data_IF_756078960630
#
_entry.id   IF_756078960630
#
_cell.length_a   1.000
_cell.length_b   1.000
_cell.length_c   1.000
_cell.angle_alpha   90.00
_cell.angle_beta   90.00
_cell.angle_gamma   90.00
#
_symmetry.space_group_name_H-M   'P 1'
#
loop_
_entity.id
_entity.type
_entity.pdbx_description
1 polymer ?
#
# COMPACT_ATOMS: atom_id res chain seq x y z
N UNK A 1 -2.27 -10.67 -8.27
CA UNK A 1 -2.85 -10.14 -9.17
C UNK A 1 -4.35 -9.26 -8.15
N UNK A 2 -4.73 -9.41 -7.85
CA UNK A 2 -5.74 -8.79 -7.66
C UNK A 2 -5.88 -8.11 -6.41
N UNK A 3 -6.75 -7.14 -6.82
CA UNK A 3 -7.25 -6.14 -5.50
C UNK A 3 -6.05 -6.31 -4.46
N UNK A 4 -5.34 -5.02 -4.22
CA UNK A 4 -4.72 -4.96 -3.14
C UNK A 4 -5.32 -5.02 -1.74
N UNK A 5 -5.94 -5.09 -1.23
CA UNK A 5 -6.75 -5.86 -0.49
C UNK A 5 -6.73 -6.99 -0.03
N UNK A 6 -6.69 -8.01 -1.36
CA UNK A 6 -6.43 -9.37 -1.28
C UNK A 6 -4.67 -9.72 -0.90
N UNK A 7 -4.22 -8.61 -1.53
CA UNK A 7 -2.43 -9.07 -0.88
C UNK A 7 -2.11 -8.48 0.34
N UNK A 8 -2.85 -7.82 0.60
CA UNK A 8 -2.63 -7.02 2.38
C UNK A 8 -3.05 -7.91 3.20
N UNK A 9 -4.30 -8.20 3.13
CA UNK A 9 -5.52 -8.62 4.03
C UNK A 9 -4.51 -10.09 4.54
N UNK A 10 -3.82 -10.81 3.92
CA UNK A 10 -3.10 -11.97 4.45
C UNK A 10 -2.17 -11.04 5.78
N UNK A 11 -1.38 -10.51 5.77
CA UNK A 11 -0.83 -10.00 6.56
C UNK A 11 -1.32 -8.70 7.53
N UNK A 12 -2.33 -8.77 7.52
CA UNK A 12 -3.56 -8.14 8.72
C UNK A 12 -4.22 -9.39 9.08
N UNK A 13 -4.65 -10.05 8.54
CA UNK A 13 -5.21 -11.13 9.35
C UNK A 13 -3.95 -12.24 10.17
N UNK A 14 -2.88 -11.86 9.37
CA UNK A 14 -1.55 -12.74 10.30
C UNK A 14 -1.03 -11.84 11.55
N UNK A 15 -1.30 -10.74 11.24
CA UNK A 15 -1.07 -9.68 12.34
C UNK A 15 -1.79 -10.12 13.16
N UNK A 16 -3.45 -9.91 13.23
CA UNK A 16 -4.31 -10.37 13.98
C UNK A 16 -4.16 -11.56 14.87
N UNK A 17 -4.47 -12.70 13.83
CA UNK A 17 -4.25 -14.28 14.57
C UNK A 17 -2.81 -13.85 15.75
N UNK A 18 -1.59 -13.32 15.42
CA UNK A 18 -0.43 -13.11 16.56
C UNK A 18 -0.93 -12.48 17.84
N UNK A 19 -1.81 -11.54 17.44
CA UNK A 19 -2.38 -10.68 18.90
C UNK A 19 -3.78 -11.52 19.38
N UNK A 20 -3.60 -12.88 18.90
CA UNK A 20 -4.92 -13.22 19.66
C UNK A 20 -6.42 -13.42 19.33
N UNK A 21 -6.31 -12.10 18.05
CA UNK A 21 -7.65 -12.09 17.49
C UNK A 21 -8.76 -12.90 16.74
N UNK A 22 -8.17 -13.46 16.07
CA UNK A 22 -8.50 -14.63 15.08
C UNK A 22 -8.16 -16.24 15.66
N UNK A 23 -8.46 -17.05 15.22
CA UNK A 23 -8.24 -18.22 15.44
C UNK A 23 -7.70 -19.03 14.50
N UNK A 24 -6.90 -20.35 14.78
CA UNK A 24 -6.14 -21.07 13.70
C UNK A 24 -7.10 -21.73 12.78
N UNK A 25 -8.28 -22.04 13.47
CA UNK A 25 -9.50 -22.45 12.40
C UNK A 25 -10.17 -21.37 11.19
N UNK A 26 -10.14 -20.52 12.13
CA UNK A 26 -10.25 -18.92 11.07
C UNK A 26 -9.09 -19.02 9.75
N UNK A 27 -8.09 -18.73 10.24
CA UNK A 27 -6.55 -18.40 9.42
C UNK A 27 -6.68 -20.15 8.35
N UNK A 28 -7.22 -21.45 8.48
CA UNK A 28 -7.33 -22.19 7.60
C UNK A 28 -8.36 -22.34 7.06
N UNK A 29 -9.63 -21.44 7.06
CA UNK A 29 -10.95 -20.78 6.42
C UNK A 29 -10.49 -19.95 5.63
N UNK A 30 -9.52 -19.38 4.87
CA UNK A 30 -8.96 -18.16 4.32
C UNK A 30 -9.56 -18.31 3.21
N UNK A 31 -10.13 -17.51 2.63
CA UNK A 31 -11.39 -17.28 1.23
C UNK A 31 -12.08 -17.98 1.67
N UNK A 32 -12.69 -18.94 2.59
CA UNK A 32 -13.64 -19.89 2.09
C UNK A 32 -15.24 -19.48 2.83
N UNK A 33 -15.46 -17.73 2.77
CA UNK A 33 -16.22 -16.91 3.86
C UNK A 33 -18.20 -17.59 3.26
N UNK A 34 -17.73 -18.18 1.98
CA UNK A 34 -19.13 -18.81 1.85
C UNK A 34 -19.92 -20.17 2.35
N UNK A 35 -19.22 -21.06 3.09
CA UNK A 35 -19.44 -21.63 4.21
C UNK A 35 -19.56 -21.26 5.32
N UNK A 36 -19.83 -19.95 5.84
CA UNK A 36 -19.48 -19.32 7.28
C UNK A 36 -18.32 -19.22 7.95
N UNK A 37 -17.48 -19.69 8.47
CA UNK A 37 -16.78 -19.44 9.29
C UNK A 37 -14.53 -19.18 8.70
N UNK A 38 -15.20 -18.21 7.63
CA UNK A 38 -14.04 -18.23 6.81
C UNK A 38 -13.49 -16.54 6.86
N UNK A 39 -12.20 -16.35 6.90
CA UNK A 39 -11.88 -14.79 6.68
C UNK A 39 -11.94 -14.71 5.49
N UNK A 40 -12.48 -13.19 5.11
CA UNK A 40 -12.82 -13.14 3.86
C UNK A 40 -11.87 -12.78 3.24
N UNK A 41 -12.34 -13.08 1.25
CA UNK A 41 -11.25 -12.27 0.14
C UNK A 41 -11.00 -11.04 0.51
N UNK A 42 -12.22 -9.68 0.86
CA UNK A 42 -12.17 -8.48 0.88
C UNK A 42 -12.66 -7.90 2.29
N UNK A 43 -12.05 -7.20 2.25
CA UNK A 43 -11.88 -6.21 3.75
C UNK A 43 -13.33 -5.74 3.36
N UNK A 44 -14.56 -5.94 3.52
CA UNK A 44 -15.50 -5.58 4.42
C UNK A 44 -16.46 -5.59 5.42
N UNK A 45 -17.30 -4.73 6.12
CA UNK A 45 -17.77 -4.91 7.13
C UNK A 45 -19.01 -5.21 6.81
N UNK A 46 -19.84 -5.70 5.90
CA UNK A 46 -20.51 -6.91 6.02
C UNK A 46 -20.25 -8.28 5.72
N UNK A 47 -19.20 -8.35 5.57
CA UNK A 47 -18.45 -9.82 5.55
C UNK A 47 -17.90 -10.08 7.11
N UNK A 48 -17.28 -9.19 7.70
CA UNK A 48 -16.69 -9.54 8.38
C UNK A 48 -16.97 -8.52 9.64
N UNK A 49 -18.41 -8.11 9.92
CA UNK A 49 -18.80 -7.08 10.90
C UNK A 49 -18.27 -6.35 12.16
N UNK A 50 -17.39 -7.54 12.74
CA UNK A 50 -16.80 -7.44 13.77
C UNK A 50 -15.35 -7.31 13.96
N UNK A 51 -14.73 -7.37 13.01
CA UNK A 51 -13.55 -7.35 12.31
C UNK A 51 -13.07 -5.85 11.49
N UNK A 52 -13.80 -5.65 9.94
CA UNK A 52 -13.40 -4.29 9.38
C UNK A 52 -14.36 -3.61 9.69
N UNK A 53 -13.69 -2.44 9.98
CA UNK A 53 -14.78 -1.11 10.18
C UNK A 53 -15.24 -0.50 8.39
N UNK A 54 -14.14 -0.58 7.55
CA UNK A 54 -14.30 0.25 6.27
C UNK A 54 -13.92 -0.97 4.81
N UNK A 55 -15.05 -0.54 3.83
CA UNK A 55 -14.75 -1.22 2.53
C UNK A 55 -13.23 -0.92 1.87
N UNK A 56 -12.48 -1.61 1.89
CA UNK A 56 -10.96 -1.44 0.97
C UNK A 56 -11.01 -2.34 0.06
N UNK A 57 -11.12 -1.65 -1.18
CA UNK A 57 -11.28 -2.60 -2.03
C UNK A 57 -9.95 -1.73 -3.62
N UNK A 58 -9.44 -2.38 -4.44
CA UNK A 58 -8.38 -1.46 -5.05
C UNK A 58 -8.69 -0.80 -6.06
N UNK A 59 -9.61 0.14 -5.57
CA UNK A 59 -10.38 0.96 -6.99
C UNK A 59 -10.23 2.68 -6.10
N UNK A 60 -9.35 3.35 -5.25
CA UNK A 60 -8.97 4.19 -4.96
C UNK A 60 -9.97 4.11 -3.28
N UNK A 61 -10.69 3.62 -3.06
CA UNK A 61 -11.17 3.64 -1.55
C UNK A 61 -10.94 3.72 -0.14
N UNK A 62 -8.99 2.75 -0.28
CA UNK A 62 -8.59 3.00 1.02
C UNK A 62 -8.02 3.95 1.06
N UNK A 63 -7.06 4.84 0.11
CA UNK A 63 -7.01 6.01 0.50
C UNK A 63 -7.40 7.17 0.76
N UNK A 64 -8.68 6.83 0.33
CA UNK A 64 -9.97 7.96 0.73
C UNK A 64 -10.29 8.22 1.66
N UNK A 65 -10.73 6.70 2.33
CA UNK A 65 -11.05 5.97 3.68
C UNK A 65 -9.84 6.83 4.62
N UNK A 66 -8.70 6.30 4.32
CA UNK A 66 -7.42 6.63 5.71
C UNK A 66 -7.22 8.00 5.82
N UNK A 67 -7.77 8.75 4.56
CA UNK A 67 -7.20 10.79 4.48
C UNK A 67 -8.71 11.01 5.54
N UNK A 68 -9.81 10.77 5.54
CA UNK A 68 -10.71 11.21 5.99
C UNK A 68 -11.32 10.40 7.44
N UNK A 69 -10.67 9.46 7.50
CA UNK A 69 -10.59 8.79 8.85
C UNK A 69 -9.31 9.77 9.83
N UNK A 70 -8.14 10.35 9.39
CA UNK A 70 -7.21 10.65 10.03
C UNK A 70 -7.84 12.03 10.23
N UNK A 71 -8.79 13.16 9.12
CA UNK A 71 -8.94 13.85 9.36
C UNK A 71 -10.29 13.97 10.51
N UNK A 72 -10.83 12.49 10.14
CA UNK A 72 -12.09 12.50 11.74
C UNK A 72 -11.40 12.78 12.89
N UNK A 73 -10.30 11.82 12.90
CA UNK A 73 -9.44 12.12 14.23
C UNK A 73 -9.48 13.20 15.01
N UNK A 74 -8.60 14.14 13.99
CA UNK A 74 -8.07 15.36 14.09
C UNK A 74 -9.91 16.52 14.23
N UNK A 75 -10.65 16.05 14.06
CA UNK A 75 -11.68 16.77 14.23
C UNK A 75 -12.42 16.37 15.52
N UNK A 76 -12.40 15.10 16.04
CA UNK A 76 -12.63 14.74 17.54
C UNK A 76 -11.57 15.27 18.21
N UNK A 77 -10.40 14.93 18.27
CA UNK A 77 -9.78 16.44 18.86
C UNK A 77 -9.74 17.82 19.67
N UNK A 78 -10.29 18.32 18.41
CA UNK A 78 -9.67 19.56 18.53
C UNK A 78 -11.43 19.72 18.69
N UNK A 79 -12.59 19.01 18.71
CA UNK A 79 -13.60 19.21 19.23
C UNK A 79 -13.51 18.93 21.15
N UNK A 80 -12.52 18.30 21.57
CA UNK A 80 -12.47 17.63 22.90
C UNK A 80 -13.67 16.36 23.25
N UNK A 81 -13.90 16.27 22.40
CA UNK A 81 -14.66 14.96 21.88
C UNK A 81 -13.96 13.21 22.61
N UNK A 82 -13.03 13.35 21.87
CA UNK A 82 -11.67 12.01 22.40
C UNK A 82 -10.73 12.58 22.14
N UNK A 83 -9.79 12.19 23.15
CA UNK A 83 -8.42 11.99 22.92
C UNK A 83 -7.74 11.27 21.89
N UNK A 84 -7.15 11.33 20.19
CA UNK A 84 -6.96 10.83 19.39
C UNK A 84 -5.29 11.37 18.81
N UNK A 85 -4.96 12.33 20.02
CA UNK A 85 -3.66 12.46 19.53
C UNK A 85 -2.67 10.95 19.60
N UNK A 86 -2.51 10.36 20.14
CA UNK A 86 -1.69 9.27 19.71
C UNK A 86 -2.28 8.21 19.13
N UNK A 87 -2.99 8.33 18.21
CA UNK A 87 -3.54 7.63 16.84
C UNK A 87 -3.48 8.26 15.49
N UNK A 88 -2.53 6.96 14.71
CA UNK A 88 -1.95 7.35 13.52
C UNK A 88 -3.01 6.03 12.67
N UNK A 89 -3.01 6.81 11.54
CA UNK A 89 -3.66 6.01 10.52
C UNK A 89 -2.86 5.77 9.26
N UNK A 90 -2.40 4.40 9.61
CA UNK A 90 -1.35 3.76 8.30
C UNK A 90 -2.62 2.88 7.65
N UNK A 91 -1.99 3.56 5.95
CA UNK A 91 -2.81 3.15 4.63
C UNK A 91 -1.53 2.08 4.16
N UNK A 92 -2.11 1.07 3.95
CA UNK A 92 -0.91 0.08 2.73
C UNK A 92 -1.36 0.34 1.72
N UNK A 93 -0.97 0.47 0.65
CA UNK A 93 -1.73 0.70 -0.72
C UNK A 93 -0.39 0.20 -1.61
N UNK A 94 -1.37 0.05 -2.78
CA UNK A 94 -0.54 -0.60 -3.93
C UNK A 94 -0.19 0.27 -4.67
N UNK A 95 0.87 0.27 -6.03
CA UNK A 95 1.19 1.32 -6.91
C UNK A 95 -0.31 1.42 -8.03
N UNK A 96 -0.56 0.47 -8.37
CA UNK A 96 -2.07 -0.41 -9.33
C UNK A 96 -3.08 0.67 -8.60
N UNK A 97 -3.68 0.59 -7.10
CA UNK A 97 -4.31 1.09 -6.52
C UNK A 97 -4.48 2.41 -6.85
N UNK A 98 -2.72 2.92 -6.42
CA UNK A 98 -2.61 4.94 -7.25
C UNK A 98 -2.77 4.80 -8.15
N UNK A 99 -2.59 4.13 -9.21
CA UNK A 99 -3.03 4.63 -10.48
C UNK A 99 -4.63 5.07 -10.73
N UNK A 100 -5.16 4.91 -9.61
CA UNK A 100 -6.90 5.06 -9.69
C UNK A 100 -7.08 7.13 -9.42
N UNK A 101 -7.51 6.90 -10.10
CA UNK A 101 -8.44 8.59 -10.03
C UNK A 101 -8.45 9.20 -8.92
N UNK A 102 -9.37 8.38 -8.35
CA UNK A 102 -9.84 8.38 -6.70
C UNK A 102 -8.45 8.62 -5.84
N UNK A 103 -7.71 7.60 -5.85
CA UNK A 103 -6.24 7.66 -4.99
C UNK A 103 -5.90 9.08 -4.97
N UNK A 104 -5.38 9.66 -6.22
CA UNK A 104 -4.68 10.68 -6.43
C UNK A 104 -5.35 12.21 -6.16
N UNK A 105 -6.79 11.77 -6.43
CA UNK A 105 -8.02 13.43 -6.12
C UNK A 105 -7.78 14.12 -4.84
N UNK A 106 -7.73 12.93 -3.66
CA UNK A 106 -7.70 13.24 -2.18
C UNK A 106 -6.36 13.24 -1.99
N UNK A 107 -5.43 13.63 -2.09
CA UNK A 107 -3.99 13.44 -1.61
C UNK A 107 -3.83 14.80 -0.79
N UNK A 108 -4.35 15.43 -2.04
CA UNK A 108 -3.72 17.11 -1.43
C UNK A 108 -4.73 17.75 -0.01
N UNK A 109 -5.82 16.84 0.09
CA UNK A 109 -6.55 17.24 1.38
C UNK A 109 -5.93 16.77 2.31
N UNK A 110 -4.90 16.18 2.77
CA UNK A 110 -4.20 15.97 3.73
C UNK A 110 -3.09 16.74 4.03
N UNK A 111 -2.18 17.27 3.02
CA UNK A 111 -1.44 18.70 3.51
C UNK A 111 -2.28 20.37 3.86
N UNK A 112 -3.16 19.95 2.88
CA UNK A 112 -3.81 21.37 3.84
C UNK A 112 -4.92 21.50 4.86
N UNK A 113 -5.14 20.04 5.35
CA UNK A 113 -5.49 19.70 6.37
C UNK A 113 -4.54 19.62 7.62
N UNK A 114 -3.56 19.55 7.28
CA UNK A 114 -1.90 19.04 7.51
C UNK A 114 -2.37 18.07 8.78
N UNK A 115 -2.65 17.01 7.90
CA UNK A 115 -2.70 15.32 8.89
C UNK A 115 -1.39 14.87 8.71
N UNK A 116 -1.15 15.42 10.19
CA UNK A 116 0.19 14.35 10.59
C UNK A 116 0.40 13.51 11.36
N UNK A 117 -0.83 12.49 11.26
CA UNK A 117 -1.59 11.45 12.38
C UNK A 117 -1.84 10.40 10.80
N UNK A 118 -1.39 10.85 9.53
CA UNK A 118 -1.43 9.92 8.38
C UNK A 118 -0.56 9.63 7.54
N UNK A 119 -0.07 8.28 7.47
CA UNK A 119 0.69 7.39 6.79
C UNK A 119 0.47 6.25 5.61
N UNK A 120 1.27 6.86 4.67
CA UNK A 120 0.96 6.20 3.11
C UNK A 120 1.88 5.04 3.38
N UNK A 121 1.79 3.94 3.14
CA UNK A 121 2.86 3.04 2.40
C UNK A 121 2.44 1.98 1.08
N UNK A 122 3.17 2.66 0.69
CA UNK A 122 3.35 1.84 -1.19
C UNK A 122 3.78 1.17 -1.73
N UNK A 123 3.72 -0.17 -1.95
CA UNK A 123 3.94 -1.17 -2.10
C UNK A 123 4.05 -1.20 -3.55
N UNK A 124 5.17 -1.09 -4.13
CA UNK A 124 5.68 -0.64 -5.77
C UNK A 124 5.94 -1.89 -6.59
N UNK A 125 5.26 -3.39 -6.26
CA UNK A 125 5.32 -4.46 -6.87
C UNK A 125 5.03 -4.50 -8.43
N UNK A 126 4.86 -3.25 -8.82
CA UNK A 126 4.64 -3.02 -10.60
C UNK A 126 3.61 -3.68 -11.48
N UNK A 127 2.47 -4.27 -10.47
CA UNK A 127 1.69 -5.48 -11.41
C UNK A 127 0.58 -4.87 -10.97
N UNK A 128 -0.25 -5.14 -11.88
CA UNK A 128 -1.79 -5.21 -11.56
C UNK A 128 -2.37 -6.48 -12.32
N UNK A 129 -3.97 -6.42 -12.77
CA UNK A 129 -4.54 -7.49 -13.16
C UNK A 129 -3.90 -7.73 -14.75
N UNK A 130 -4.05 -6.47 -15.12
CA UNK A 130 -4.02 -6.83 -16.89
C UNK A 130 -2.54 -6.73 -17.56
N UNK A 131 -1.45 -6.33 -16.53
CA UNK A 131 0.19 -6.36 -16.45
C UNK A 131 0.63 -5.18 -15.31
N UNK A 132 2.17 -5.27 -16.25
CA UNK A 132 2.58 -3.76 -15.52
C UNK A 132 2.05 -2.35 -15.44
N UNK A 133 2.03 -1.69 -14.36
CA UNK A 133 1.37 -0.75 -14.37
C UNK A 133 1.93 0.55 -15.21
N UNK A 134 2.87 1.09 -15.37
CA UNK A 134 3.75 1.53 -16.56
C UNK A 134 4.62 0.93 -17.10
N UNK A 135 4.23 0.50 -18.46
CA UNK A 135 4.77 0.12 -19.69
C UNK A 135 6.47 0.07 -19.95
N UNK A 136 5.97 1.59 -20.01
CA UNK A 136 7.21 2.84 -20.79
C UNK A 136 7.55 3.74 -19.57
N UNK A 137 7.39 3.50 -18.77
CA UNK A 137 7.29 4.55 -17.64
C UNK A 137 8.14 3.84 -16.30
N UNK A 138 7.74 4.43 -15.00
CA UNK A 138 8.21 4.12 -13.74
C UNK A 138 7.12 4.92 -12.69
N UNK A 139 6.52 3.62 -12.27
CA UNK A 139 5.75 4.47 -11.13
C UNK A 139 5.65 4.81 -10.29
N UNK A 140 7.24 4.37 -9.71
CA UNK A 140 7.59 4.74 -8.26
C UNK A 140 8.24 6.46 -8.46
N UNK A 141 8.87 7.02 -9.47
CA UNK A 141 8.89 8.14 -9.99
C UNK A 141 8.21 9.00 -10.26
N UNK A 142 7.05 8.76 -10.75
CA UNK A 142 5.55 9.15 -10.86
C UNK A 142 5.00 9.67 -9.38
N UNK A 143 4.61 8.39 -8.66
CA UNK A 143 4.29 8.66 -6.85
C UNK A 143 5.28 9.40 -6.37
N UNK A 144 6.31 9.48 -6.42
CA UNK A 144 7.05 10.40 -5.70
C UNK A 144 6.88 11.95 -6.10
N UNK A 145 7.13 11.87 -7.19
CA UNK A 145 6.57 13.52 -7.96
C UNK A 145 5.33 14.40 -7.45
N UNK A 146 4.39 13.00 -7.71
CA UNK A 146 2.71 13.61 -7.09
C UNK A 146 2.63 14.04 -5.87
N UNK A 147 3.15 13.12 -4.75
CA UNK A 147 3.16 12.96 -3.62
C UNK A 147 4.02 14.01 -2.71
N UNK A 148 5.27 14.56 -3.22
CA UNK A 148 6.15 15.37 -2.57
C UNK A 148 5.41 16.70 -3.36
N UNK A 149 4.83 16.97 -5.08
CA UNK A 149 4.39 17.88 -5.31
C UNK A 149 3.04 18.42 -4.86
N UNK A 150 2.39 17.06 -3.94
CA UNK A 150 1.08 17.48 -3.19
C UNK A 150 1.57 18.05 -1.92
N UNK A 151 2.70 18.12 -1.38
CA UNK A 151 3.60 18.48 -0.18
C UNK A 151 3.44 17.41 0.89
N UNK A 152 3.56 16.45 0.84
CA UNK A 152 4.06 15.25 1.28
C UNK A 152 5.42 14.93 1.60
N UNK A 153 5.77 14.45 2.95
CA UNK A 153 7.03 13.92 2.96
C UNK A 153 7.42 12.66 2.76
N UNK A 154 8.17 12.23 1.47
CA UNK A 154 8.64 11.24 0.53
C UNK A 154 9.69 10.37 1.06
N UNK A 155 9.21 9.51 1.88
CA UNK A 155 10.57 8.37 1.56
C UNK A 155 10.60 7.22 0.72
N UNK A 156 11.83 7.56 -0.20
CA UNK A 156 11.68 6.26 -1.06
C UNK A 156 12.98 4.87 -0.58
N UNK A 157 12.11 3.91 -0.52
CA UNK A 157 13.15 2.27 -0.03
C UNK A 157 13.05 1.79 -1.57
N UNK A 158 13.90 1.42 -2.13
CA UNK A 158 14.52 0.28 -2.79
C UNK A 158 15.10 -0.41 -2.32
N UNK A 159 15.01 -1.98 -3.00
CA UNK A 159 15.49 -2.64 -2.64
C UNK A 159 15.91 -3.85 -1.12
N UNK A 160 16.05 -4.31 -1.31
CA UNK A 160 16.97 -4.71 0.57
C UNK A 160 18.42 -4.69 0.65
N UNK A 161 18.73 -4.56 1.79
CA UNK A 161 20.54 -4.38 2.08
C UNK A 161 21.46 -5.23 1.62
N UNK A 162 20.69 -6.46 0.81
CA UNK A 162 21.49 -7.28 0.25
C UNK A 162 21.84 -6.91 -1.07
N UNK A 163 21.56 -5.89 -1.52
CA UNK A 163 21.85 -4.85 -2.49
C UNK A 163 23.11 -3.61 -2.28
N UNK A 164 23.36 -3.71 -1.27
CA UNK A 164 24.49 -2.55 -0.80
C UNK A 164 25.86 -3.10 -1.06
N UNK A 165 26.22 -4.38 -0.96
CA UNK A 165 27.51 -5.00 -1.06
C UNK A 165 28.00 -4.69 -3.38
N UNK A 166 25.99 -4.78 -3.94
CA UNK A 166 26.82 -4.95 -4.95
C UNK A 166 26.77 -3.41 -5.69
N UNK A 167 26.31 -2.45 -5.03
CA UNK A 167 26.07 -1.23 -5.26
C UNK A 167 27.40 -0.36 -4.36
N UNK A 168 27.68 -1.47 -3.24
CA UNK A 168 29.56 -0.54 -3.37
C UNK A 168 30.49 -1.15 -4.43
N UNK A 169 30.09 -2.28 -5.20
CA UNK A 169 31.12 -2.81 -6.24
C UNK A 169 31.20 -1.95 -7.24
N UNK A 170 29.86 -1.16 -7.71
CA UNK A 170 29.89 -0.67 -8.53
C UNK A 170 30.48 1.32 -8.81
N UNK A 171 31.25 1.08 -8.70
CA UNK A 171 32.79 2.67 -9.17
C UNK A 171 32.58 2.85 -9.93
N UNK A 172 32.10 2.51 -10.98
CA UNK A 172 31.76 3.11 -12.40
C UNK A 172 29.96 3.73 -12.49
N UNK A 173 29.50 3.23 -11.57
CA UNK A 173 28.07 4.64 -11.52
C UNK A 173 27.18 3.61 -12.48
N UNK A 174 27.63 2.41 -13.52
CA UNK A 174 27.11 1.90 -14.83
C UNK A 174 25.66 0.88 -13.95
N UNK A 175 25.63 0.54 -13.13
CA UNK A 175 24.26 -0.30 -12.32
C UNK A 175 23.41 0.51 -11.61
N UNK A 176 23.53 1.64 -10.81
CA UNK A 176 22.93 2.71 -10.76
C UNK A 176 22.24 3.28 -11.36
N UNK A 177 23.36 3.81 -13.13
CA UNK A 177 22.78 4.76 -14.20
C UNK A 177 21.45 3.05 -15.01
N UNK A 178 22.05 1.87 -14.76
CA UNK A 178 20.75 1.08 -15.75
C UNK A 178 19.98 0.74 -15.18
N UNK A 179 19.71 1.14 -13.47
CA UNK A 179 18.38 0.70 -12.79
C UNK A 179 17.84 1.94 -12.87
N UNK A 180 18.24 3.22 -12.91
CA UNK A 180 18.07 4.49 -13.36
C UNK A 180 17.02 4.64 -15.03
N UNK A 181 17.40 3.92 -15.50
CA UNK A 181 17.09 4.13 -17.36
C UNK A 181 16.01 2.92 -17.50
N UNK A 182 16.44 1.64 -16.58
CA UNK A 182 15.10 0.57 -16.82
C UNK A 182 13.73 1.15 -16.49
N UNK A 183 12.44 0.94 -17.38
CA UNK A 183 11.44 1.42 -16.90
C UNK A 183 10.60 -0.12 -16.27
N UNK A 184 9.35 0.31 -15.95
CA UNK A 184 9.25 -0.75 -14.64
C UNK A 184 8.40 -2.11 -15.45
N UNK A 185 8.36 -1.96 -17.46
CA UNK A 185 7.94 -3.44 -18.06
C UNK A 185 9.30 -4.15 -18.20
N UNK A 186 10.36 -3.61 -18.24
CA UNK A 186 11.68 -4.51 -18.50
C UNK A 186 11.97 -4.58 -16.96
N UNK A 187 11.54 -4.32 -15.76
CA UNK A 187 12.02 -4.73 -14.72
C UNK A 187 11.03 -6.36 -13.98
N UNK A 188 9.99 -6.19 -14.73
CA UNK A 188 8.86 -7.02 -14.89
C UNK A 188 9.08 -8.55 -15.75
N UNK A 189 10.22 -7.87 -16.92
CA UNK A 189 10.84 -9.23 -17.45
C UNK A 189 11.94 -9.88 -16.85
N UNK A 190 12.45 -8.94 -16.10
CA UNK A 190 13.82 -9.35 -15.40
C UNK A 190 13.17 -10.71 -14.41
N UNK A 191 12.79 -9.37 -13.36
CA UNK A 191 11.83 -10.91 -12.55
C UNK A 191 11.31 -11.72 -12.78
N UNK A 192 11.25 -12.15 -14.05
CA UNK A 192 10.67 -13.37 -14.67
C UNK A 192 11.02 -14.52 -15.22
N UNK A 193 12.74 -13.88 -15.16
CA UNK A 193 14.02 -14.71 -15.64
C UNK A 193 15.31 -14.78 -14.88
N UNK A 194 15.56 -15.98 -14.94
CA UNK A 194 16.90 -16.20 -14.37
C UNK A 194 17.98 -15.53 -14.40
N UNK A 195 19.15 -15.61 -13.45
CA UNK A 195 21.04 -15.08 -13.74
C UNK A 195 21.29 -15.24 -14.87
N UNK A 196 21.06 -16.21 -15.83
CA UNK A 196 21.61 -16.14 -17.17
C UNK A 196 20.94 -15.15 -18.09
N UNK A 197 19.57 -14.61 -18.01
CA UNK A 197 19.18 -13.60 -18.92
C UNK A 197 19.73 -12.34 -18.95
#
# INVERSE_FOLDING_TARGET
HDALPIYISPGIYSRAFLEGRLTEEQMNNFRQEVHGNGLSSYPHPKLMPDFWQFPTVSMGLGPLNAIYQAKFLKYLEHRGLKDTSNQTVYAFLGDGEMDEPESKGAITIATREKLDNLVFIINCNLQRLDGPVTGNGKIINELEGIFAGAGWNVIKVIWGGRWDELLKKDTSGKLIQLMNETVDGDYQTFKSRDGAY
#
